data_IF_837305362653
#
_entry.id   IF_837305362653
#
_cell.length_a   1.000
_cell.length_b   1.000
_cell.length_c   1.000
_cell.angle_alpha   90.00
_cell.angle_beta   90.00
_cell.angle_gamma   90.00
#
_symmetry.space_group_name_H-M   'P 1'
#
loop_
_entity.id
_entity.type
_entity.pdbx_description
1 polymer ?
#
# COMPACT_ATOMS: atom_id res chain seq x y z
N UNK A 1 -15.78 5.14 18.87
CA UNK A 1 -14.42 5.27 19.62
C UNK A 1 -13.83 5.25 18.28
N UNK A 2 -12.69 5.85 18.61
CA UNK A 2 -11.81 6.37 17.84
C UNK A 2 -11.12 5.03 17.25
N UNK A 3 -10.89 4.52 15.57
CA UNK A 3 -9.90 2.99 15.62
C UNK A 3 -8.98 2.93 15.89
N UNK A 4 -8.53 1.56 16.66
CA UNK A 4 -7.44 1.59 17.67
C UNK A 4 -6.07 1.23 16.38
N UNK A 5 -5.40 2.05 16.01
CA UNK A 5 -4.55 2.20 14.22
C UNK A 5 -3.20 2.71 15.06
N UNK A 6 -2.74 1.72 15.27
CA UNK A 6 -0.95 2.62 15.22
C UNK A 6 -0.61 2.97 13.89
N UNK A 7 0.43 4.11 14.47
CA UNK A 7 1.02 4.88 13.52
C UNK A 7 2.17 5.04 13.17
N UNK A 8 2.78 4.89 12.04
CA UNK A 8 4.22 4.81 12.04
C UNK A 8 4.45 5.86 10.32
N UNK A 9 5.47 6.60 11.07
CA UNK A 9 6.10 7.51 9.34
C UNK A 9 7.73 6.83 9.87
N UNK A 10 7.97 6.41 7.85
CA UNK A 10 9.17 6.34 7.77
C UNK A 10 9.68 7.48 6.63
N UNK A 11 11.34 6.84 6.73
CA UNK A 11 11.94 8.30 5.79
C UNK A 11 11.68 8.39 4.62
N UNK A 12 11.51 7.37 3.81
CA UNK A 12 10.83 8.06 2.21
C UNK A 12 9.19 7.93 2.49
N UNK A 13 8.57 8.81 3.38
CA UNK A 13 7.51 9.85 3.23
C UNK A 13 6.75 8.72 3.06
N UNK A 14 6.44 7.61 3.68
CA UNK A 14 5.86 6.61 3.68
C UNK A 14 5.39 5.97 5.35
N UNK A 15 3.91 6.14 5.11
CA UNK A 15 3.00 5.94 6.66
C UNK A 15 2.45 4.58 7.05
N UNK A 16 2.96 3.87 7.84
CA UNK A 16 2.17 2.68 8.25
C UNK A 16 1.40 2.45 9.02
N UNK A 17 0.34 1.98 8.66
CA UNK A 17 -1.37 2.02 9.50
C UNK A 17 -1.35 0.10 9.71
N UNK A 18 -1.05 0.29 10.95
CA UNK A 18 -1.69 -1.04 12.10
C UNK A 18 -2.67 -1.01 12.46
N UNK A 19 -3.66 -2.11 12.26
CA UNK A 19 -5.29 -2.85 12.10
C UNK A 19 -5.19 -3.47 13.18
N UNK A 20 -6.01 -4.06 14.36
CA UNK A 20 -6.14 -5.29 15.20
C UNK A 20 -6.67 -6.13 14.26
N UNK A 21 -7.58 -5.92 13.34
CA UNK A 21 -8.50 -7.00 12.60
C UNK A 21 -8.21 -6.74 10.82
N UNK A 22 -8.37 -7.89 10.18
CA UNK A 22 -9.10 -7.41 8.68
C UNK A 22 -10.11 -6.68 8.17
N UNK A 23 -11.09 -6.82 9.01
CA UNK A 23 -12.55 -6.50 9.14
C UNK A 23 -12.29 -4.86 8.90
N UNK A 24 -11.72 -4.53 10.58
CA UNK A 24 -11.54 -3.16 10.49
C UNK A 24 -10.97 -2.35 10.08
N UNK A 25 -9.75 -2.83 8.98
CA UNK A 25 -9.46 -2.22 8.24
C UNK A 25 -10.11 -2.26 6.72
N UNK A 26 -10.43 -3.01 6.29
CA UNK A 26 -11.12 -3.08 5.07
C UNK A 26 -12.35 -2.35 5.57
N UNK A 27 -13.25 -2.43 6.23
CA UNK A 27 -14.60 -1.43 6.68
C UNK A 27 -14.10 0.15 6.00
N UNK A 28 -12.86 0.30 6.70
CA UNK A 28 -12.33 1.67 6.75
C UNK A 28 -11.51 2.29 4.90
N UNK A 29 -10.86 1.42 4.67
CA UNK A 29 -9.75 1.63 3.91
C UNK A 29 -10.59 0.93 2.27
N UNK A 30 -11.30 -0.12 2.18
CA UNK A 30 -11.46 -0.89 1.28
C UNK A 30 -12.19 0.27 0.37
N UNK A 31 -13.11 1.91 0.20
CA UNK A 31 -13.68 2.82 -0.23
C UNK A 31 -12.96 3.63 -1.11
N UNK A 32 -11.21 3.49 -0.28
CA UNK A 32 -10.16 4.07 -0.85
C UNK A 32 -9.44 3.73 -1.72
N UNK A 33 -9.12 2.53 -1.56
CA UNK A 33 -8.74 1.43 -2.33
C UNK A 33 -8.85 1.03 -3.62
N UNK A 34 -10.51 0.84 -3.79
CA UNK A 34 -11.40 0.25 -4.62
C UNK A 34 -11.27 1.60 -5.60
N UNK A 35 -11.27 2.76 -5.46
CA UNK A 35 -10.80 3.85 -6.42
C UNK A 35 -9.80 4.06 -6.92
N UNK A 36 -8.18 3.27 -6.69
CA UNK A 36 -6.86 3.48 -6.74
C UNK A 36 -7.05 1.56 -7.89
N UNK A 37 -6.88 0.85 -7.37
CA UNK A 37 -7.36 -0.63 -8.10
C UNK A 37 -8.48 -1.61 -8.17
N UNK A 38 -9.41 -1.23 -7.69
CA UNK A 38 -10.95 -1.63 -7.94
C UNK A 38 -11.05 -2.21 -6.79
N UNK A 39 -12.29 -3.31 -6.55
CA UNK A 39 -12.54 -4.15 -5.36
C UNK A 39 -11.63 -5.97 -5.31
N UNK A 40 -10.97 -6.14 -4.84
CA UNK A 40 -10.37 -6.83 -4.34
C UNK A 40 -11.28 -7.61 -3.33
N UNK A 41 -11.76 -8.62 -3.17
CA UNK A 41 -12.34 -9.60 -2.25
C UNK A 41 -11.28 -9.98 -1.42
N UNK A 42 -11.27 -10.47 -0.15
CA UNK A 42 -10.62 -10.37 0.85
C UNK A 42 -9.24 -10.06 1.05
N UNK A 43 -8.98 -8.82 0.87
CA UNK A 43 -7.88 -7.52 0.69
C UNK A 43 -7.31 -7.99 1.86
N UNK A 44 -5.91 -8.44 1.91
CA UNK A 44 -5.28 -8.56 3.30
C UNK A 44 -4.19 -7.35 3.76
N UNK A 45 -4.04 -6.60 2.79
CA UNK A 45 -3.17 -5.17 2.76
C UNK A 45 -3.54 -3.70 2.09
N UNK A 46 -3.57 -2.71 2.17
CA UNK A 46 -4.13 -1.68 1.31
C UNK A 46 -2.75 -0.84 0.84
N UNK A 47 -2.62 -0.39 0.15
CA UNK A 47 -1.72 0.72 -0.29
C UNK A 47 -1.78 1.86 -1.39
N UNK A 48 -1.74 2.96 -1.14
CA UNK A 48 -1.92 4.10 -2.29
C UNK A 48 -1.10 5.11 -2.02
N UNK A 49 -1.22 6.15 -2.96
CA UNK A 49 -0.73 7.76 -2.86
C UNK A 49 -1.26 8.45 -1.49
N UNK A 50 -0.52 9.03 -1.20
CA UNK A 50 -1.48 9.79 -0.12
C UNK A 50 -2.75 10.96 -0.71
N UNK A 51 -2.74 10.84 -1.84
CA UNK A 51 -3.14 12.36 -2.60
C UNK A 51 -4.59 11.47 -2.74
N UNK A 52 -4.94 10.20 -2.78
CA UNK A 52 -6.05 9.35 -3.04
C UNK A 52 -7.23 9.86 -1.33
N UNK A 53 -6.99 9.91 -0.58
CA UNK A 53 -7.35 10.30 0.73
C UNK A 53 -7.79 11.90 0.65
N UNK A 54 -9.06 11.60 0.79
CA UNK A 54 -9.92 13.06 1.44
C UNK A 54 -9.31 13.53 2.81
N UNK A 55 -9.85 14.83 3.14
CA UNK A 55 -9.35 15.39 4.25
C UNK A 55 -9.97 14.42 5.87
N UNK A 56 -11.41 14.29 5.30
CA UNK A 56 -12.46 13.58 5.98
C UNK A 56 -11.89 11.98 5.89
N UNK A 57 -11.89 11.68 5.15
CA UNK A 57 -11.27 10.02 5.34
C UNK A 57 -10.29 9.48 6.14
N UNK A 58 -9.18 10.91 5.76
CA UNK A 58 -7.60 10.93 7.01
C UNK A 58 -8.64 11.03 8.61
N UNK A 59 -9.84 12.01 8.54
CA UNK A 59 -10.45 12.37 10.10
C UNK A 59 -10.85 10.78 10.59
N UNK A 60 -11.52 10.14 9.43
CA UNK A 60 -12.09 9.13 9.82
C UNK A 60 -10.98 8.07 9.93
N UNK A 61 -10.28 7.36 9.51
CA UNK A 61 -9.32 6.31 9.29
C UNK A 61 -8.17 6.58 10.87
N UNK A 62 -7.91 7.98 10.73
CA UNK A 62 -6.82 8.39 11.95
C UNK A 62 -7.00 9.25 13.20
N UNK A 63 -6.44 8.55 14.01
CA UNK A 63 -6.85 10.10 15.46
C UNK A 63 -6.19 10.95 15.32
N UNK A 64 -5.02 11.21 14.53
CA UNK A 64 -4.41 12.33 14.15
C UNK A 64 -4.41 12.52 12.61
N UNK A 65 -4.08 14.10 12.19
CA UNK A 65 -3.69 14.42 10.92
C UNK A 65 -2.32 13.36 10.14
N UNK A 66 -2.49 13.33 9.09
CA UNK A 66 -1.35 12.34 8.05
C UNK A 66 -0.04 13.57 8.40
N UNK A 67 1.23 13.26 8.80
CA UNK A 67 2.49 13.47 8.45
C UNK A 67 2.20 14.41 7.68
N UNK A 68 2.96 16.00 7.54
CA UNK A 68 3.00 16.52 6.34
C UNK A 68 3.83 15.95 4.94
N UNK A 69 4.67 15.16 5.45
CA UNK A 69 5.93 14.31 4.37
C UNK A 69 5.40 13.47 3.72
N UNK A 70 4.04 12.98 4.18
CA UNK A 70 3.50 11.77 3.77
C UNK A 70 3.00 11.88 2.34
N UNK A 71 3.67 10.33 1.49
CA UNK A 71 2.93 10.28 0.16
C UNK A 71 2.69 9.72 -0.58
N UNK A 72 3.08 8.57 0.68
CA UNK A 72 2.29 6.71 0.47
C UNK A 72 1.96 6.57 1.98
N UNK A 73 1.32 5.61 1.77
CA UNK A 73 0.28 5.16 2.81
C UNK A 73 -0.02 3.28 2.55
N UNK A 74 0.68 3.17 3.57
CA UNK A 74 0.57 1.75 3.65
C UNK A 74 -0.59 0.81 4.75
N UNK A 75 -1.28 0.17 4.83
CA UNK A 75 -1.83 -0.12 6.11
C UNK A 75 -1.93 -2.13 6.31
N UNK A 76 -1.81 -2.63 7.01
CA UNK A 76 -1.77 -4.00 7.47
C UNK A 76 -2.18 -4.89 8.28
N UNK A 77 -2.71 -6.09 9.34
CA UNK A 77 -3.08 -5.89 9.80
C UNK A 77 -1.91 -6.43 11.42
N UNK A 78 -1.75 -6.09 12.65
CA UNK A 78 -0.17 -5.70 13.61
C UNK A 78 -0.12 -7.61 13.79
N UNK A 79 0.97 -7.60 13.24
CA UNK A 79 1.50 -8.95 13.58
C UNK A 79 1.57 -9.35 12.12
N UNK A 80 1.17 -9.20 10.96
CA UNK A 80 1.16 -9.56 9.33
C UNK A 80 2.59 -8.83 8.88
N UNK A 81 3.82 -9.64 9.13
CA UNK A 81 4.97 -9.07 8.21
C UNK A 81 5.17 -9.37 7.03
N UNK A 82 4.29 -10.56 6.50
CA UNK A 82 4.53 -10.83 5.47
C UNK A 82 3.56 -9.85 4.51
N UNK A 83 2.59 -9.41 4.54
CA UNK A 83 1.77 -8.35 3.91
C UNK A 83 2.50 -7.29 3.82
N UNK A 84 2.93 -6.62 5.52
CA UNK A 84 3.49 -5.96 5.39
C UNK A 84 4.91 -5.48 4.52
N UNK A 85 5.77 -6.89 3.73
CA UNK A 85 6.59 -6.49 3.55
C UNK A 85 5.83 -6.34 1.65
N UNK A 86 5.24 -7.44 1.40
CA UNK A 86 4.66 -7.21 0.19
C UNK A 86 4.22 -5.67 -0.09
N UNK A 87 3.54 -5.02 0.55
CA UNK A 87 2.87 -3.31 0.49
C UNK A 87 4.17 -2.30 0.75
N UNK A 88 5.01 -2.77 1.44
CA UNK A 88 6.68 -1.77 1.36
C UNK A 88 7.52 -2.40 0.00
N UNK A 89 7.02 -2.84 -0.91
CA UNK A 89 7.14 -3.41 -2.34
C UNK A 89 6.81 -2.08 -2.93
N UNK A 90 5.35 -1.98 -3.11
CA UNK A 90 4.71 -0.94 -3.68
C UNK A 90 5.01 0.36 -3.17
N UNK A 91 5.11 0.17 -2.11
CA UNK A 91 5.64 1.66 -1.28
C UNK A 91 6.91 2.38 -2.04
N UNK A 92 8.33 1.39 -2.03
CA UNK A 92 9.31 1.85 -2.64
C UNK A 92 9.59 1.97 -4.28
N UNK A 93 8.79 1.27 -4.78
CA UNK A 93 8.54 1.82 -6.09
C UNK A 93 7.68 3.05 -6.45
N UNK A 94 7.04 3.25 -5.51
CA UNK A 94 6.29 4.90 -5.48
C UNK A 94 7.06 5.75 -5.36
N UNK A 95 7.99 5.67 -3.92
CA UNK A 95 8.37 6.77 -3.35
C UNK A 95 9.43 6.69 -4.07
N UNK A 96 10.54 6.14 -4.36
CA UNK A 96 11.96 5.68 -4.93
C UNK A 96 12.31 5.53 -6.68
N UNK A 97 12.50 6.76 -7.31
CA UNK A 97 12.70 6.76 -8.56
C UNK A 97 13.77 5.90 -9.16
N UNK A 98 15.15 6.44 -8.74
CA UNK A 98 16.00 5.26 -9.09
C UNK A 98 15.95 3.58 -8.99
N UNK A 99 15.18 3.61 -7.38
CA UNK A 99 14.61 1.64 -7.17
C UNK A 99 13.49 1.47 -8.53
N UNK A 100 12.67 2.36 -9.21
CA UNK A 100 11.94 2.30 -9.84
C UNK A 100 12.46 2.18 -11.24
N UNK A 101 13.39 2.71 -11.73
CA UNK A 101 14.04 2.82 -13.07
C UNK A 101 14.74 1.14 -12.98
N UNK A 102 15.45 0.95 -11.93
CA UNK A 102 16.19 -0.20 -12.17
C UNK A 102 15.32 -1.55 -12.21
N UNK A 103 14.06 -1.52 -11.66
CA UNK A 103 12.87 -2.45 -12.10
C UNK A 103 12.25 -2.28 -13.56
N UNK A 104 12.35 -1.04 -14.17
CA UNK A 104 11.96 -0.81 -15.17
C UNK A 104 12.68 -1.38 -16.20
N UNK A 105 14.30 -1.67 -16.08
CA UNK A 105 15.30 -1.79 -16.39
C UNK A 105 15.26 -3.27 -16.81
N UNK A 106 14.93 -3.92 -15.53
CA UNK A 106 15.42 -4.85 -15.14
C UNK A 106 13.94 -6.05 -16.14
N UNK A 107 12.49 -5.19 -15.78
CA UNK A 107 11.35 -6.08 -16.55
C UNK A 107 11.58 -5.78 -18.28
N UNK A 108 11.69 -4.82 -18.61
CA UNK A 108 12.17 -4.27 -20.16
C UNK A 108 13.35 -5.21 -20.93
N UNK A 109 14.38 -4.74 -20.28
CA UNK A 109 15.59 -5.21 -20.97
C UNK A 109 15.92 -6.47 -20.47
N UNK A 110 15.97 -7.17 -19.04
CA UNK A 110 17.12 -8.49 -18.54
C UNK A 110 16.02 -9.52 -18.50
N UNK A 111 14.76 -9.41 -18.79
CA UNK A 111 13.84 -10.42 -18.36
C UNK A 111 14.02 -10.84 -20.26
N UNK A 112 13.56 -12.25 -20.33
CA UNK A 112 12.81 -12.37 -21.54
C UNK A 112 11.35 -12.17 -21.33
N UNK A 113 10.90 -12.19 -22.63
CA UNK A 113 9.88 -12.49 -23.11
C UNK A 113 8.53 -13.53 -22.29
N UNK A 114 9.31 -14.39 -22.14
CA UNK A 114 8.82 -16.46 -21.84
C UNK A 114 8.72 -16.06 -19.99
N UNK A 115 9.55 -15.19 -19.39
CA UNK A 115 9.79 -14.61 -18.14
C UNK A 115 8.53 -14.02 -17.41
N UNK A 116 8.89 -12.84 -18.27
CA UNK A 116 7.55 -11.68 -18.51
C UNK A 116 5.93 -12.57 -18.23
N UNK A 117 5.97 -13.38 -19.50
CA UNK A 117 4.49 -13.66 -18.95
C UNK A 117 4.44 -14.87 -18.51
N UNK A 118 5.16 -15.28 -18.17
CA UNK A 118 5.29 -15.96 -16.91
C UNK A 118 4.97 -15.35 -15.44
N UNK A 119 5.37 -13.88 -14.97
CA UNK A 119 5.70 -13.40 -14.41
C UNK A 119 3.98 -12.77 -14.32
N UNK A 120 3.43 -12.24 -15.62
CA UNK A 120 2.20 -11.66 -15.57
C UNK A 120 1.33 -12.75 -15.60
N UNK A 121 1.51 -14.06 -15.67
CA UNK A 121 0.27 -14.92 -15.59
C UNK A 121 0.41 -15.57 -14.60
N UNK A 122 1.25 -15.24 -13.59
CA UNK A 122 1.38 -15.44 -12.11
C UNK A 122 0.35 -14.50 -11.13
N UNK A 123 0.16 -13.07 -11.72
CA UNK A 123 -0.13 -12.03 -11.32
C UNK A 123 -1.93 -11.69 -11.82
N UNK A 124 -1.92 -12.44 -13.11
CA UNK A 124 -3.67 -12.60 -12.95
C UNK A 124 -4.47 -13.87 -12.41
N UNK A 125 -3.91 -14.41 -11.64
CA UNK A 125 -4.75 -15.34 -10.73
C UNK A 125 -5.14 -15.11 -9.57
#
# INVERSE_FOLDING_TARGET
MAPQVEYQVMEDCIVILRFQSPDSMNQLLDPISNRVDGPIKNRMGHNFPRDEMTKEEIAQVLPKPLHKSCKYVIACVRGNTQTLKHELCHARYFTNPKYRAEINHVWSHVLTEKQRTYIAGFMMR
#
